data_IF_908549859100
#
_entry.id   IF_908549859100
#
_cell.length_a   1.000
_cell.length_b   1.000
_cell.length_c   1.000
_cell.angle_alpha   90.00
_cell.angle_beta   90.00
_cell.angle_gamma   90.00
#
_symmetry.space_group_name_H-M   'P 1'
#
loop_
_entity.id
_entity.type
_entity.pdbx_description
1 polymer ?
#
# COMPACT_ATOMS: atom_id res chain seq x y z
N UNK A 1 -5.29 27.87 -10.63
CA UNK A 1 -3.64 27.96 -9.89
C UNK A 1 -3.83 26.51 -9.44
N UNK A 2 -3.78 25.27 -10.35
CA UNK A 2 -4.03 23.93 -9.64
C UNK A 2 -2.60 24.01 -9.27
N UNK A 3 -2.26 23.77 -8.11
CA UNK A 3 -1.01 23.64 -7.46
C UNK A 3 -0.36 22.20 -7.82
N UNK A 4 0.33 21.69 -8.34
CA UNK A 4 1.12 20.58 -8.88
C UNK A 4 0.88 19.53 -7.56
N UNK A 5 0.08 19.22 -7.51
CA UNK A 5 0.18 17.71 -6.37
C UNK A 5 1.09 17.17 -6.30
N UNK A 6 1.92 16.39 -7.37
CA UNK A 6 2.75 15.93 -7.49
C UNK A 6 4.15 16.22 -6.75
N UNK A 7 4.36 17.70 -6.56
CA UNK A 7 5.73 18.56 -6.24
C UNK A 7 5.35 18.34 -4.16
N UNK A 8 4.49 18.00 -4.06
CA UNK A 8 3.92 17.45 -2.38
C UNK A 8 3.79 16.06 -1.87
N UNK A 9 4.57 15.44 -3.31
CA UNK A 9 4.27 13.76 -2.95
C UNK A 9 6.03 13.17 -2.79
N UNK A 10 5.86 12.33 -1.48
CA UNK A 10 7.57 11.98 -0.52
C UNK A 10 8.24 11.29 -1.66
N UNK A 11 9.11 12.20 -2.07
CA UNK A 11 10.10 12.01 -2.81
C UNK A 11 11.36 11.13 -2.00
N UNK A 12 12.09 10.28 -2.89
CA UNK A 12 12.59 9.31 -1.43
C UNK A 12 13.84 10.00 -1.24
N UNK A 13 14.02 10.33 0.14
CA UNK A 13 14.93 11.14 1.48
C UNK A 13 16.24 9.61 1.06
N UNK A 14 17.23 10.47 2.03
CA UNK A 14 18.58 9.85 1.78
C UNK A 14 18.46 8.70 2.18
N UNK A 15 17.80 8.49 3.52
CA UNK A 15 17.49 7.07 4.05
C UNK A 15 17.59 5.89 3.75
N UNK A 16 16.26 6.75 2.68
CA UNK A 16 14.89 5.71 1.82
C UNK A 16 16.10 5.04 0.52
N UNK A 17 16.69 6.27 -0.05
CA UNK A 17 17.78 5.55 -1.09
C UNK A 17 18.98 4.77 -0.53
N UNK A 18 19.24 4.42 0.64
CA UNK A 18 20.51 3.89 1.27
C UNK A 18 19.49 2.25 1.49
N UNK A 19 18.23 2.55 2.05
CA UNK A 19 17.77 1.00 2.32
C UNK A 19 17.38 0.31 1.04
N UNK A 20 17.13 1.16 0.08
CA UNK A 20 16.97 0.47 -1.65
C UNK A 20 18.16 0.00 -2.32
N UNK A 21 19.46 0.55 -1.96
CA UNK A 21 20.61 -0.32 -2.46
C UNK A 21 20.88 -1.34 -1.40
N UNK A 22 20.48 -1.52 -0.42
CA UNK A 22 21.17 -2.24 0.92
C UNK A 22 19.88 -3.79 -0.16
N UNK A 23 18.99 -3.63 -0.26
CA UNK A 23 17.96 -4.09 -0.49
C UNK A 23 18.27 -5.27 -1.53
N UNK A 24 18.72 -3.77 -3.19
CA UNK A 24 18.83 -4.53 -4.36
C UNK A 24 20.36 -5.42 -3.90
N UNK A 25 21.43 -5.07 -3.41
CA UNK A 25 22.25 -6.02 -3.21
C UNK A 25 22.32 -7.24 -2.19
N UNK A 26 21.30 -7.04 -1.35
CA UNK A 26 20.83 -8.26 -0.87
C UNK A 26 20.33 -9.35 -1.99
N UNK A 27 19.39 -8.78 -2.34
CA UNK A 27 18.65 -9.53 -3.76
C UNK A 27 19.70 -10.60 -4.74
N UNK A 28 20.23 -9.34 -5.21
CA UNK A 28 21.35 -10.34 -5.53
C UNK A 28 22.45 -10.97 -4.95
N UNK A 29 22.79 -11.20 -4.17
CA UNK A 29 23.40 -12.23 -2.66
C UNK A 29 22.34 -13.69 -2.47
N UNK A 30 21.10 -13.12 -2.81
CA UNK A 30 19.93 -14.09 -2.12
C UNK A 30 19.90 -15.35 -3.84
N UNK A 31 19.64 -14.56 -4.11
CA UNK A 31 19.61 -14.98 -6.21
C UNK A 31 20.70 -16.23 -6.76
N UNK A 32 21.80 -15.47 -6.00
CA UNK A 32 22.92 -16.15 -6.53
C UNK A 32 23.00 -17.42 -5.95
N UNK A 33 22.37 -17.21 -3.82
CA UNK A 33 22.83 -18.53 -3.09
C UNK A 33 21.65 -19.57 -3.63
N UNK A 34 20.32 -19.20 -4.37
CA UNK A 34 19.19 -19.79 -4.00
C UNK A 34 18.46 -19.31 -5.13
N UNK A 35 19.00 -19.75 -6.73
CA UNK A 35 18.76 -19.37 -7.79
C UNK A 35 17.27 -19.80 -8.44
N UNK A 36 16.60 -21.18 -7.66
CA UNK A 36 15.42 -21.71 -7.77
C UNK A 36 14.29 -20.96 -6.65
N UNK A 37 15.01 -19.87 -5.36
CA UNK A 37 14.14 -19.10 -4.58
C UNK A 37 12.99 -18.34 -4.76
N UNK A 38 11.94 -18.46 -4.47
CA UNK A 38 10.96 -17.61 -4.52
C UNK A 38 11.33 -16.21 -4.72
N UNK A 39 10.79 -15.08 -5.90
CA UNK A 39 11.23 -13.93 -5.22
C UNK A 39 11.30 -12.81 -4.24
N UNK A 40 11.87 -12.42 -3.46
CA UNK A 40 11.55 -11.79 -2.25
C UNK A 40 10.87 -10.38 -2.86
N UNK A 41 9.85 -10.01 -2.06
CA UNK A 41 8.66 -8.73 -2.64
C UNK A 41 9.23 -7.37 -1.38
N UNK A 42 10.44 -6.84 -1.67
CA UNK A 42 11.50 -6.18 -0.22
C UNK A 42 10.83 -4.64 -0.84
N UNK A 43 10.44 -4.30 -2.40
CA UNK A 43 10.30 -3.33 -2.46
C UNK A 43 8.68 -3.56 -3.53
N UNK A 44 8.18 -2.25 -3.43
CA UNK A 44 6.99 -1.65 -4.62
C UNK A 44 7.27 -0.31 -5.32
N UNK A 45 6.35 -0.26 -6.19
CA UNK A 45 6.30 1.21 -6.58
C UNK A 45 4.87 1.65 -6.28
N UNK A 46 5.19 2.97 -5.43
CA UNK A 46 3.54 3.35 -4.70
C UNK A 46 2.94 4.16 -5.61
N UNK A 47 2.11 4.98 -5.85
CA UNK A 47 0.86 5.58 -6.62
C UNK A 47 1.91 6.29 -7.60
N UNK A 48 3.03 6.81 -7.10
CA UNK A 48 3.98 8.03 -8.06
C UNK A 48 5.36 7.39 -8.87
N UNK A 49 4.99 5.59 -8.65
CA UNK A 49 5.67 5.04 -9.50
C UNK A 49 7.47 4.88 -8.29
N UNK A 50 7.47 5.55 -7.46
CA UNK A 50 8.20 5.36 -6.77
C UNK A 50 8.42 3.99 -6.31
N UNK A 51 9.92 3.24 -5.94
CA UNK A 51 10.34 2.26 -5.22
C UNK A 51 10.12 3.06 -3.90
N UNK A 52 9.14 2.06 -3.62
CA UNK A 52 9.69 2.07 -1.61
C UNK A 52 10.24 0.73 -1.08
N UNK A 53 10.92 0.56 -0.17
CA UNK A 53 10.60 -0.81 0.27
C UNK A 53 9.86 -1.32 1.34
N UNK A 54 9.38 -2.28 1.17
CA UNK A 54 8.35 -3.02 1.56
C UNK A 54 9.09 -3.60 3.15
N UNK A 55 9.17 -2.90 4.19
CA UNK A 55 9.81 -3.00 5.26
C UNK A 55 8.50 -3.94 6.06
N UNK A 56 7.95 -5.02 5.39
CA UNK A 56 7.27 -6.35 5.89
C UNK A 56 8.38 -6.11 6.93
N UNK A 57 9.22 -5.47 8.14
CA UNK A 57 8.64 -5.85 9.23
C UNK A 57 6.93 -6.22 9.92
N UNK A 58 6.17 -7.17 9.61
CA UNK A 58 5.38 -7.90 10.55
C UNK A 58 5.80 -7.65 11.76
N UNK A 59 6.25 -6.81 12.52
CA UNK A 59 5.79 -6.13 13.91
C UNK A 59 4.05 -7.27 13.42
N UNK A 60 3.61 -7.96 14.26
CA UNK A 60 2.39 -7.97 14.41
C UNK A 60 2.15 -6.83 15.07
N UNK A 61 2.01 -5.41 14.63
CA UNK A 61 1.08 -4.37 15.24
C UNK A 61 0.01 -5.39 15.81
N UNK A 62 -0.35 -5.66 16.70
CA UNK A 62 -1.40 -6.09 17.30
C UNK A 62 -2.17 -5.17 16.89
N UNK A 63 -2.79 -4.98 15.76
CA UNK A 63 -3.92 -4.10 15.28
C UNK A 63 -4.65 -4.25 16.35
N UNK A 64 -5.90 -3.46 17.06
CA UNK A 64 -6.46 -3.69 18.12
C UNK A 64 -7.76 -4.14 17.22
N UNK A 65 -7.72 -4.79 16.16
CA UNK A 65 -8.75 -4.73 15.13
C UNK A 65 -8.77 -5.99 14.64
N UNK A 66 -8.52 -6.71 14.66
CA UNK A 66 -8.71 -8.18 14.32
C UNK A 66 -9.97 -8.76 13.69
N UNK A 67 -10.87 -7.70 13.87
CA UNK A 67 -11.48 -7.41 12.48
C UNK A 67 -11.70 -7.39 11.03
N UNK A 68 -10.44 -6.38 11.36
CA UNK A 68 -9.83 -5.92 9.86
C UNK A 68 -8.98 -7.15 9.00
N UNK A 69 -8.76 -8.69 9.77
CA UNK A 69 -8.19 -9.25 9.09
C UNK A 69 -9.61 -10.58 8.61
N UNK A 70 -10.70 -10.25 8.88
CA UNK A 70 -11.68 -11.44 8.12
C UNK A 70 -12.47 -10.28 7.40
N UNK A 71 -12.74 -10.85 5.67
CA UNK A 71 -13.19 -10.24 5.15
C UNK A 71 -14.67 -9.79 5.07
N UNK A 72 -15.20 -11.07 5.78
CA UNK A 72 -16.59 -10.80 6.56
C UNK A 72 -17.05 -9.32 7.24
N UNK A 73 -16.23 -9.37 8.14
CA UNK A 73 -15.59 -8.28 9.14
C UNK A 73 -15.66 -6.63 8.55
N UNK A 74 -14.75 -6.81 7.65
CA UNK A 74 -14.37 -6.02 6.78
C UNK A 74 -15.81 -5.82 5.76
N UNK A 75 -16.21 -6.17 4.96
CA UNK A 75 -17.34 -5.93 4.40
C UNK A 75 -18.73 -5.20 5.01
N UNK A 76 -18.42 -5.97 6.86
CA UNK A 76 -19.66 -5.25 7.22
C UNK A 76 -19.17 -4.01 8.03
N UNK A 77 -18.31 -3.58 8.51
CA UNK A 77 -17.64 -2.15 8.99
C UNK A 77 -17.73 -1.32 7.90
N UNK A 78 -17.43 -1.79 6.12
CA UNK A 78 -17.67 -1.06 5.17
C UNK A 78 -19.09 -0.78 5.00
N UNK A 79 -20.05 -1.39 4.79
CA UNK A 79 -21.40 -1.83 4.65
C UNK A 79 -22.12 -0.44 6.28
N UNK A 80 -21.87 -0.35 7.06
CA UNK A 80 -22.08 0.10 8.29
C UNK A 80 -21.39 1.99 7.85
N UNK A 81 -20.44 1.75 7.22
CA UNK A 81 -19.80 3.11 6.96
C UNK A 81 -20.84 3.89 5.95
N UNK A 82 -21.00 3.34 4.70
CA UNK A 82 -21.75 3.57 3.52
C UNK A 82 -23.03 3.81 3.97
N UNK A 83 -23.95 5.44 4.04
CA UNK A 83 -24.64 5.47 3.96
C UNK A 83 -25.49 5.71 2.64
N UNK A 84 -26.43 4.62 2.20
CA UNK A 84 -26.83 4.89 0.95
C UNK A 84 -27.83 5.81 0.51
N UNK A 85 -27.76 6.48 -0.31
CA UNK A 85 -28.24 8.09 -0.21
C UNK A 85 -29.64 6.93 -1.06
N UNK A 86 -30.73 6.88 -1.22
CA UNK A 86 -31.37 6.09 -2.54
C UNK A 86 -31.83 7.71 -3.46
N UNK A 87 -31.85 7.91 -5.02
CA UNK A 87 -31.69 8.26 -5.78
C UNK A 87 -33.18 9.40 -5.40
N UNK A 88 -32.97 10.55 -5.39
CA UNK A 88 -34.04 11.26 -5.05
C UNK A 88 -35.45 11.34 -5.88
N UNK A 89 -36.70 10.85 -5.69
CA UNK A 89 -37.69 10.69 -6.81
C UNK A 89 -38.17 11.68 -7.37
N UNK A 90 -36.88 12.94 -7.46
CA UNK A 90 -37.29 13.83 -8.34
C UNK A 90 -36.40 14.13 -9.78
N UNK A 91 -36.09 12.82 -10.17
CA UNK A 91 -35.65 12.78 -11.28
C UNK A 91 -36.51 12.32 -12.40
N UNK A 92 -37.39 12.32 -12.61
CA UNK A 92 -38.81 12.38 -13.81
C UNK A 92 -39.65 13.49 -13.33
N UNK A 93 -39.20 14.43 -13.18
CA UNK A 93 -40.25 15.28 -14.33
C UNK A 93 -39.35 15.94 -15.47
N UNK A 94 -40.45 16.11 -16.42
CA UNK A 94 -40.09 16.00 -18.31
C UNK A 94 -40.22 17.33 -18.22
#
# INVERSE_FOLDING_TARGET
MTEDIASRLPKHNRAEQSILSHIASFRRQYNSLYPRGPLLLLTAKNENHCMKSIISFVVPSLVPYEELLNISSVAQILADLITYLPPSADSHSL
#
